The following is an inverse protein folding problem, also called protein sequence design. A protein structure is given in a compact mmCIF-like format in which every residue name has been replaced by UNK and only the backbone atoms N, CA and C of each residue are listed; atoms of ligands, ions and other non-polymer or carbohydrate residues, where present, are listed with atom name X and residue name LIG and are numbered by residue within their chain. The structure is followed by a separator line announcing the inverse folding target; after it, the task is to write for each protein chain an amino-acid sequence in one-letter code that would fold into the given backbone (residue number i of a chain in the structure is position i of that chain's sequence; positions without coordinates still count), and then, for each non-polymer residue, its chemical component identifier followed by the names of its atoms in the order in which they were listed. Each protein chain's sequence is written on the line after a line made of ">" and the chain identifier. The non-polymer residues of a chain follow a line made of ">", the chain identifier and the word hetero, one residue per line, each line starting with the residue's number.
data_IF_645956199983
#
_entry.id   IF_645956199983
#
_cell.length_a   1.000
_cell.length_b   1.000
_cell.length_c   1.000
_cell.angle_alpha   90.00
_cell.angle_beta   90.00
_cell.angle_gamma   90.00
#
_symmetry.space_group_name_H-M   'P 1'
#
loop_
_entity.id
_entity.type
_entity.pdbx_description
1 polymer ?
#
# COMPACT_ATOMS: atom_id res chain seq x y z
N UNK A 1 -9.14 33.53 14.97
CA UNK A 1 -10.13 33.38 15.28
C UNK A 1 -11.11 32.25 14.88
N UNK A 2 -11.12 31.44 15.72
CA UNK A 2 -12.24 30.15 15.38
C UNK A 2 -10.78 29.02 14.60
N UNK A 3 -10.60 28.17 15.47
CA UNK A 3 -10.52 26.85 14.97
C UNK A 3 -11.63 25.89 14.63
N UNK A 4 -11.72 25.57 13.26
CA UNK A 4 -12.79 24.73 12.97
C UNK A 4 -11.93 23.23 12.90
N UNK A 5 -12.29 22.63 14.43
CA UNK A 5 -11.92 21.45 14.95
C UNK A 5 -13.75 20.81 14.74
N UNK A 6 -13.86 20.31 13.82
CA UNK A 6 -14.89 19.71 13.37
C UNK A 6 -14.65 18.35 13.92
N UNK A 7 -15.36 18.26 15.91
CA UNK A 7 -15.67 17.72 16.58
C UNK A 7 -17.05 16.51 15.83
N UNK A 8 -16.76 15.16 15.05
CA UNK A 8 -17.69 14.76 14.74
C UNK A 8 -19.21 14.89 15.79
N UNK A 9 -20.05 14.16 15.28
CA UNK A 9 -21.10 14.19 16.26
C UNK A 9 -20.73 13.03 17.68
N UNK A 10 -21.10 13.41 18.92
CA UNK A 10 -20.47 12.49 19.87
C UNK A 10 -21.28 11.08 19.40
N UNK A 11 -20.55 9.95 18.76
CA UNK A 11 -20.92 8.98 18.03
C UNK A 11 -20.93 7.71 19.38
N UNK A 12 -22.09 7.08 19.87
CA UNK A 12 -21.70 6.14 20.21
C UNK A 12 -21.22 4.95 19.87
N UNK A 13 -19.80 4.98 19.84
CA UNK A 13 -19.16 3.77 19.60
C UNK A 13 -19.12 2.34 20.83
N UNK A 14 -19.69 1.45 20.14
CA UNK A 14 -19.62 0.04 20.94
C UNK A 14 -18.50 -0.42 21.47
N UNK A 15 -18.75 -1.36 22.26
CA UNK A 15 -17.49 -2.57 22.43
C UNK A 15 -16.78 -3.02 20.67
N UNK A 16 -15.67 -3.34 20.68
CA UNK A 16 -15.44 -4.06 19.49
C UNK A 16 -15.84 -5.45 18.81
N UNK A 17 -16.47 -5.97 19.61
CA UNK A 17 -16.88 -7.41 19.74
C UNK A 17 -18.81 -6.92 19.28
N UNK A 18 -19.24 -5.98 19.71
CA UNK A 18 -20.38 -5.39 18.89
C UNK A 18 -20.39 -4.92 17.97
N UNK A 19 -19.46 -4.10 17.64
CA UNK A 19 -19.05 -3.24 16.18
C UNK A 19 -19.02 -4.39 15.09
N UNK A 20 -18.12 -5.21 15.29
CA UNK A 20 -18.55 -6.08 14.60
C UNK A 20 -19.78 -7.03 14.34
N UNK A 21 -20.14 -7.64 15.58
CA UNK A 21 -21.57 -8.26 15.38
C UNK A 21 -22.93 -7.63 14.36
N UNK A 22 -22.19 -6.06 14.20
CA UNK A 22 -23.33 -4.82 13.38
C UNK A 22 -23.07 -4.94 12.27
N UNK A 23 -21.81 -5.48 11.83
CA UNK A 23 -21.17 -5.23 10.64
C UNK A 23 -21.39 -6.84 9.59
N UNK A 24 -21.00 -7.98 10.68
CA UNK A 24 -22.25 -9.41 10.33
C UNK A 24 -23.68 -9.25 9.66
N UNK A 25 -24.08 -8.70 10.83
CA UNK A 25 -25.71 -8.64 10.57
C UNK A 25 -26.17 -7.65 9.23
N UNK A 26 -25.50 -6.51 8.96
CA UNK A 26 -25.32 -5.94 8.02
C UNK A 26 -25.32 -6.50 6.37
N UNK A 27 -24.12 -7.47 6.93
CA UNK A 27 -23.29 -8.43 5.94
C UNK A 27 -23.95 -9.51 5.89
N UNK A 28 -24.83 -9.99 6.35
CA UNK A 28 -25.34 -11.27 6.50
C UNK A 28 -26.48 -12.19 5.98
N UNK A 29 -27.45 -11.13 4.60
CA UNK A 29 -28.29 -11.43 4.14
C UNK A 29 -27.72 -12.21 2.77
N UNK A 30 -26.43 -11.67 2.45
CA UNK A 30 -25.42 -12.25 1.38
C UNK A 30 -24.30 -12.53 1.45
N UNK A 31 -24.07 -13.63 2.32
CA UNK A 31 -22.53 -14.89 2.69
C UNK A 31 -21.34 -13.61 3.13
N UNK A 32 -21.37 -13.84 4.41
CA UNK A 32 -19.90 -13.96 4.97
C UNK A 32 -20.28 -15.00 6.23
N UNK A 33 -20.06 -16.52 6.19
CA UNK A 33 -20.40 -17.23 7.11
C UNK A 33 -19.78 -17.38 8.23
N UNK A 34 -18.04 -16.85 7.47
CA UNK A 34 -16.73 -17.08 8.09
C UNK A 34 -16.50 -15.96 9.33
N UNK A 35 -17.33 -15.04 9.33
CA UNK A 35 -17.15 -13.83 10.37
C UNK A 35 -18.02 -13.82 11.45
N UNK A 36 -16.77 -14.64 12.78
CA UNK A 36 -17.27 -15.08 14.30
C UNK A 36 -17.52 -13.87 14.94
N UNK A 37 -18.57 -13.58 15.82
CA UNK A 37 -18.40 -12.22 16.71
C UNK A 37 -17.70 -12.39 18.16
N UNK A 38 -18.07 -13.99 18.13
CA UNK A 38 -17.64 -14.73 19.19
C UNK A 38 -15.68 -15.04 19.32
N UNK A 39 -14.99 -14.94 18.31
CA UNK A 39 -13.61 -14.82 18.49
C UNK A 39 -13.69 -13.25 18.76
N UNK A 40 -14.19 -12.55 18.39
CA UNK A 40 -13.74 -11.19 18.40
C UNK A 40 -13.86 -10.30 20.28
N UNK A 41 -14.80 -11.42 20.91
CA UNK A 41 -15.03 -11.15 22.34
C UNK A 41 -14.19 -11.86 22.70
N UNK A 42 -13.11 -12.83 22.35
CA UNK A 42 -11.98 -13.75 23.71
C UNK A 42 -10.67 -12.97 23.06
N UNK A 43 -10.77 -12.00 21.88
CA UNK A 43 -9.39 -10.96 21.98
C UNK A 43 -9.45 -10.37 23.29
N UNK A 44 -8.00 -10.86 23.14
CA UNK A 44 -7.32 -9.59 24.95
C UNK A 44 -7.64 -7.74 24.27
N UNK A 45 -7.42 -7.53 25.10
CA UNK A 45 -7.77 -5.78 25.14
C UNK A 45 -6.07 -5.63 24.62
N UNK A 46 -6.19 -5.37 23.51
CA UNK A 46 -4.88 -4.66 22.53
C UNK A 46 -5.35 -3.37 22.44
N UNK A 47 -3.91 -2.54 22.47
CA UNK A 47 -3.11 -1.84 21.87
C UNK A 47 -4.36 -0.76 20.59
N UNK A 48 -5.07 0.47 20.87
CA UNK A 48 -5.84 0.75 19.92
C UNK A 48 -6.66 0.24 19.23
N UNK A 49 -7.78 -0.96 19.91
CA UNK A 49 -8.67 -1.36 19.72
C UNK A 49 -9.90 -0.86 19.34
N UNK A 50 -9.89 0.06 20.70
CA UNK A 50 -10.79 0.98 20.83
C UNK A 50 -11.09 2.02 19.58
N UNK A 51 -9.85 2.30 18.91
CA UNK A 51 -9.57 3.60 17.55
C UNK A 51 -10.00 2.68 16.41
N UNK A 52 -9.93 0.95 16.21
CA UNK A 52 -10.00 0.44 15.59
C UNK A 52 -12.00 0.12 15.56
N UNK A 53 -12.76 -0.24 16.79
CA UNK A 53 -13.64 -0.02 17.01
C UNK A 53 -14.32 1.67 16.52
N UNK A 54 -13.77 2.64 17.22
CA UNK A 54 -14.20 3.89 16.33
C UNK A 54 -14.10 3.82 14.98
N UNK A 55 -13.00 3.43 14.39
CA UNK A 55 -13.31 3.60 12.43
C UNK A 55 -14.01 2.36 12.35
N UNK A 56 -14.48 1.30 12.68
CA UNK A 56 -15.43 0.69 12.28
C UNK A 56 -17.01 1.35 12.01
N UNK A 57 -17.09 2.13 13.09
CA UNK A 57 -18.18 3.21 13.14
C UNK A 57 -18.12 4.05 12.04
N UNK A 58 -17.04 5.05 12.04
CA UNK A 58 -17.26 5.73 10.88
C UNK A 58 -16.48 5.79 9.73
N UNK A 59 -16.65 4.02 9.54
CA UNK A 59 -16.94 3.82 7.98
C UNK A 59 -18.34 3.95 7.59
N UNK A 60 -19.42 3.90 8.43
CA UNK A 60 -20.46 4.25 7.78
C UNK A 60 -20.41 5.91 8.04
N UNK A 61 -19.91 6.50 8.05
CA UNK A 61 -20.24 7.88 8.36
C UNK A 61 -19.65 8.46 6.46
N UNK A 62 -18.75 7.38 5.85
CA UNK A 62 -18.45 7.52 4.62
C UNK A 62 -19.22 7.94 3.56
N UNK A 63 -19.30 9.46 2.81
CA UNK A 63 -20.21 9.23 1.76
C UNK A 63 -20.40 7.65 0.88
N UNK A 64 -19.21 7.00 0.71
CA UNK A 64 -19.76 6.17 0.61
C UNK A 64 -20.21 4.71 0.96
N UNK A 65 -20.85 5.16 1.98
CA UNK A 65 -22.03 4.35 2.88
C UNK A 65 -23.22 5.14 3.33
N UNK A 66 -22.76 6.38 3.95
CA UNK A 66 -24.03 7.40 3.78
C UNK A 66 -25.29 7.44 3.29
N UNK A 67 -24.39 8.41 1.68
CA UNK A 67 -25.57 8.63 0.94
C UNK A 67 -25.10 7.81 -0.17
N UNK A 68 -24.82 6.38 -0.04
CA UNK A 68 -24.40 4.87 -1.27
C UNK A 68 -26.07 4.27 -1.97
N UNK A 69 -25.44 4.21 -3.34
CA UNK A 69 -26.75 3.54 -4.32
C UNK A 69 -26.62 2.43 -2.94
N UNK A 70 -27.77 1.56 -3.04
CA UNK A 70 -27.92 -0.11 -2.84
C UNK A 70 -26.79 -1.07 -2.57
N UNK A 71 -26.25 -1.14 -3.90
CA UNK A 71 -25.33 -1.91 -4.53
C UNK A 71 -23.37 -0.75 -3.85
N UNK A 72 -23.53 0.25 -3.89
CA UNK A 72 -22.60 0.80 -3.30
C UNK A 72 -22.39 -0.11 -1.54
N UNK A 73 -23.57 0.46 -0.89
CA UNK A 73 -23.54 0.16 0.37
C UNK A 73 -23.15 -1.59 0.67
N UNK A 74 -23.50 -2.16 -0.24
CA UNK A 74 -23.80 -3.70 0.10
C UNK A 74 -21.58 -3.97 -0.32
N UNK A 75 -21.67 -3.03 -1.69
CA UNK A 75 -20.15 -3.65 -1.63
C UNK A 75 -19.34 -3.29 -0.64
N UNK A 76 -19.16 -2.09 0.11
CA UNK A 76 -18.51 -1.72 1.39
C UNK A 76 -19.07 -2.13 2.56
N UNK A 77 -20.28 -3.01 2.75
CA UNK A 77 -19.91 -3.91 3.78
C UNK A 77 -19.73 -5.71 3.46
N UNK A 78 -19.28 -5.46 2.43
CA UNK A 78 -18.97 -7.23 2.04
C UNK A 78 -17.59 -6.56 2.44
N UNK A 79 -16.85 -5.64 1.63
CA UNK A 79 -15.51 -5.17 2.00
C UNK A 79 -15.14 -5.17 3.47
N UNK A 80 -15.92 -4.77 4.36
CA UNK A 80 -15.53 -4.62 5.73
C UNK A 80 -15.38 -5.81 6.44
N UNK A 81 -16.72 -6.87 5.80
CA UNK A 81 -16.87 -8.33 6.87
C UNK A 81 -15.97 -9.37 6.04
N UNK A 82 -15.08 -8.94 4.58
CA UNK A 82 -13.99 -9.63 4.23
C UNK A 82 -12.77 -9.22 5.07
N UNK A 83 -12.47 -7.85 5.50
CA UNK A 83 -11.74 -7.50 6.25
C UNK A 83 -11.11 -8.15 7.73
N UNK A 84 -12.17 -8.40 8.34
CA UNK A 84 -12.56 -8.68 9.61
C UNK A 84 -12.67 -9.94 9.54
N UNK A 85 -13.09 -10.66 8.53
CA UNK A 85 -12.96 -12.17 8.62
C UNK A 85 -11.53 -12.41 8.66
N UNK A 86 -10.63 -11.73 7.87
CA UNK A 86 -8.98 -12.39 7.89
C UNK A 86 -8.02 -11.89 9.27
N UNK A 87 -8.97 -10.61 9.79
CA UNK A 87 -8.35 -10.50 11.04
C UNK A 87 -8.31 -11.19 12.46
N UNK A 88 -9.50 -11.69 12.49
CA UNK A 88 -9.84 -13.17 13.41
C UNK A 88 -8.78 -13.93 13.32
N UNK A 89 -8.26 -14.75 12.24
CA UNK A 89 -7.38 -15.61 12.20
C UNK A 89 -6.02 -15.01 11.89
N UNK A 90 -5.68 -14.17 11.93
CA UNK A 90 -3.90 -12.95 11.71
C UNK A 90 -3.87 -11.76 13.11
N UNK A 91 -3.32 -12.65 13.89
CA UNK A 91 -3.13 -11.44 15.32
C UNK A 91 -2.23 -10.38 14.73
N UNK A 92 -1.36 -10.75 13.93
CA UNK A 92 0.47 -9.53 13.91
C UNK A 92 -0.85 -8.16 12.45
N UNK A 93 -1.17 -9.16 11.31
CA UNK A 93 -2.40 -8.40 10.79
C UNK A 93 -3.57 -7.37 11.61
N UNK A 94 -3.97 -7.77 12.29
CA UNK A 94 -5.13 -7.38 13.19
C UNK A 94 -4.23 -6.08 14.18
N UNK A 95 -3.45 -6.19 14.22
CA UNK A 95 -2.17 -5.47 15.18
C UNK A 95 -1.98 -4.23 14.74
N UNK A 96 -1.66 -4.39 13.30
CA UNK A 96 -1.16 -3.49 12.40
C UNK A 96 -1.99 -2.58 11.82
N UNK A 97 -3.70 -3.41 11.80
CA UNK A 97 -4.96 -2.45 11.10
C UNK A 97 -5.15 -1.69 12.29
N UNK A 98 -5.13 -2.36 13.91
CA UNK A 98 -5.80 -1.23 14.82
C UNK A 98 -4.52 -0.42 14.88
N UNK A 99 -3.39 -0.17 14.43
CA UNK A 99 -2.34 1.09 14.20
C UNK A 99 -3.16 1.63 13.31
N UNK A 100 -3.21 1.66 12.08
CA UNK A 100 -3.76 1.66 10.93
C UNK A 100 -5.54 3.24 10.85
N UNK A 101 -5.70 2.21 12.19
CA UNK A 101 -6.88 2.97 12.63
C UNK A 101 -7.04 3.97 13.59
N UNK A 102 -5.82 3.59 14.23
CA UNK A 102 -4.93 5.09 15.89
C UNK A 102 -4.59 6.04 13.95
N UNK A 103 -4.13 5.98 13.00
CA UNK A 103 -3.63 7.01 12.55
C UNK A 103 -4.76 7.55 11.98
N UNK A 104 -5.82 6.89 11.15
CA UNK A 104 -6.71 7.30 10.98
C UNK A 104 -8.11 8.45 11.81
N UNK A 105 -7.70 8.12 13.33
CA UNK A 105 -8.96 8.45 14.24
C UNK A 105 -8.03 9.93 14.89
N UNK A 106 -6.88 9.71 14.83
CA UNK A 106 -6.28 10.79 16.29
C UNK A 106 -5.59 11.92 15.05
N UNK A 107 -4.51 11.22 13.68
CA UNK A 107 -3.38 12.03 13.08
C UNK A 107 -4.06 12.94 12.31
N UNK A 108 -4.97 12.93 11.14
CA UNK A 108 -5.30 13.98 10.34
C UNK A 108 -6.91 13.90 9.55
N UNK A 109 -7.36 14.89 9.70
CA UNK A 109 -8.99 14.71 9.36
C UNK A 109 -9.40 13.42 8.16
N UNK A 110 -10.40 12.77 8.32
CA UNK A 110 -11.59 11.72 7.65
C UNK A 110 -10.99 11.01 6.97
N UNK A 111 -10.18 10.75 6.73
CA UNK A 111 -9.37 9.43 5.60
C UNK A 111 -9.92 8.16 6.13
N UNK A 112 -10.87 7.98 6.74
CA UNK A 112 -11.89 6.47 6.94
C UNK A 112 -11.80 5.50 5.25
N UNK A 113 -12.11 6.17 4.10
CA UNK A 113 -12.33 4.92 3.66
C UNK A 113 -10.50 5.13 2.83
N UNK A 114 -9.57 5.54 2.73
CA UNK A 114 -8.25 5.21 2.33
C UNK A 114 -7.53 4.76 3.40
N UNK A 115 -7.82 4.37 4.68
CA UNK A 115 -7.66 3.50 5.21
C UNK A 115 -7.89 2.21 5.30
N UNK A 116 -9.17 2.39 5.05
CA UNK A 116 -9.85 0.72 4.56
C UNK A 116 -8.96 0.41 3.53
N UNK A 117 -8.71 0.78 2.17
CA UNK A 117 -8.07 0.78 1.57
C UNK A 117 -6.61 0.19 1.69
N UNK A 118 -5.91 1.13 2.42
CA UNK A 118 -4.95 0.43 3.62
C UNK A 118 -4.92 -0.92 3.74
N UNK A 119 -6.18 -0.76 4.75
CA UNK A 119 -5.88 -2.32 5.89
C UNK A 119 -6.26 -3.34 4.70
N UNK A 120 -7.15 -3.55 3.82
CA UNK A 120 -7.06 -4.27 2.78
C UNK A 120 -6.19 -4.73 1.83
N UNK A 121 -5.21 -3.86 1.46
CA UNK A 121 -3.80 -3.86 0.31
C UNK A 121 -2.99 -4.63 1.81
N UNK A 122 -2.76 -4.34 3.21
CA UNK A 122 -2.34 -4.93 4.12
C UNK A 122 -2.86 -7.05 3.96
N UNK A 123 -3.93 -6.70 4.01
CA UNK A 123 -4.84 -8.06 3.98
C UNK A 123 -4.45 -9.14 2.94
N UNK A 124 -3.85 -8.35 1.69
CA UNK A 124 -3.78 -8.70 0.51
C UNK A 124 -2.32 -9.52 0.54
N UNK A 125 -1.23 -8.63 0.94
CA UNK A 125 -0.20 -8.96 1.22
C UNK A 125 -0.06 -10.29 2.32
N UNK A 126 -0.68 -10.32 3.67
CA UNK A 126 -0.71 -11.39 4.47
C UNK A 126 -1.25 -12.59 3.89
N UNK A 127 -2.25 -12.55 3.24
CA UNK A 127 -2.53 -14.03 2.31
C UNK A 127 -1.42 -14.47 1.40
N UNK A 128 -1.00 -12.79 0.64
CA UNK A 128 0.26 -13.74 -0.56
C UNK A 128 1.14 -14.34 0.40
N UNK A 129 1.85 -13.63 1.59
CA UNK A 129 3.20 -14.47 2.18
C UNK A 129 2.82 -15.88 2.68
N UNK A 130 1.43 -16.15 3.05
CA UNK A 130 1.03 -17.39 3.41
C UNK A 130 0.82 -18.31 2.38
N UNK A 131 0.30 -17.88 0.91
CA UNK A 131 0.45 -19.13 -0.11
C UNK A 131 1.96 -18.60 -0.75
N UNK A 132 2.78 -17.36 -0.54
CA UNK A 132 4.32 -17.98 -0.68
C UNK A 132 4.78 -18.93 0.12
N UNK A 133 4.58 -18.86 1.78
CA UNK A 133 5.17 -20.01 2.36
C UNK A 133 4.66 -21.52 2.28
N UNK A 134 3.39 -21.55 1.67
CA UNK A 134 2.89 -23.20 0.98
C UNK A 134 3.65 -23.50 -0.29
N UNK A 135 4.76 -22.40 -0.75
CA UNK A 135 5.11 -23.08 -2.19
C UNK A 135 4.41 -22.80 -3.58
N UNK A 136 3.27 -22.01 -3.16
CA UNK A 136 1.98 -21.88 -4.46
C UNK A 136 2.99 -20.90 -5.51
N UNK A 137 3.98 -20.24 -5.56
CA UNK A 137 4.60 -19.69 -6.80
C UNK A 137 5.82 -20.11 -6.80
N UNK A 138 6.63 -21.43 -5.83
CA UNK A 138 7.65 -21.41 -6.20
C UNK A 138 8.18 -22.15 -8.20
N UNK A 139 7.71 -22.54 -8.62
CA UNK A 139 7.55 -23.26 -10.36
C UNK A 139 6.43 -22.44 -11.07
N UNK A 140 5.99 -21.37 -10.55
CA UNK A 140 5.09 -20.36 -11.43
C UNK A 140 4.90 -18.83 -10.42
N UNK A 141 5.94 -18.41 -10.46
CA UNK A 141 6.09 -16.70 -10.07
C UNK A 141 5.21 -15.68 -10.82
N UNK A 142 4.60 -16.30 -12.28
CA UNK A 142 4.10 -15.44 -13.00
C UNK A 142 2.58 -14.64 -12.49
N UNK A 143 1.69 -15.44 -11.10
CA UNK A 143 0.72 -14.74 -10.79
C UNK A 143 1.07 -14.07 -9.76
N UNK A 144 2.21 -14.01 -8.91
CA UNK A 144 2.94 -13.15 -8.14
C UNK A 144 3.32 -12.05 -8.66
N UNK A 145 4.08 -11.92 -9.50
CA UNK A 145 4.80 -10.66 -10.51
C UNK A 145 3.22 -10.02 -11.03
N UNK A 146 2.37 -10.70 -11.22
CA UNK A 146 1.17 -9.63 -12.07
C UNK A 146 0.65 -9.35 -10.69
N UNK A 147 0.76 -10.04 -9.22
CA UNK A 147 0.09 -9.00 -8.25
C UNK A 147 0.38 -8.05 -7.80
N UNK A 148 2.31 -8.20 -8.52
CA UNK A 148 3.10 -7.44 -7.84
C UNK A 148 3.13 -5.78 -8.70
N UNK A 149 2.85 -6.15 -9.69
CA UNK A 149 2.45 -4.88 -11.05
C UNK A 149 0.99 -4.24 -11.01
N UNK A 150 0.38 -4.97 -10.25
CA UNK A 150 -1.56 -4.16 -9.48
C UNK A 150 -0.66 -3.59 -8.46
N UNK A 151 -0.20 -3.97 -7.66
CA UNK A 151 0.57 -2.96 -6.45
C UNK A 151 1.16 -1.92 -6.75
N UNK A 152 2.02 -2.05 -7.62
CA UNK A 152 3.10 -0.82 -8.11
C UNK A 152 1.68 0.22 -8.84
N UNK A 153 1.49 -0.42 -9.61
CA UNK A 153 0.17 0.56 -10.32
C UNK A 153 -0.85 1.45 -9.13
N UNK A 154 -1.18 0.86 -8.17
CA UNK A 154 -1.42 1.64 -6.95
C UNK A 154 -0.37 2.57 -6.12
N UNK A 155 0.72 1.97 -6.27
CA UNK A 155 1.63 2.74 -5.37
C UNK A 155 1.66 4.39 -6.59
N UNK A 156 1.53 4.47 -7.98
CA UNK A 156 1.69 5.44 -8.71
C UNK A 156 0.36 5.79 -8.72
N UNK A 157 -0.58 5.46 -8.77
CA UNK A 157 -1.83 6.19 -8.53
C UNK A 157 -2.21 6.68 -7.60
N UNK A 158 -1.57 6.58 -6.06
CA UNK A 158 -1.51 7.06 -5.04
C UNK A 158 -0.76 8.20 -4.86
N UNK A 159 0.25 7.99 -5.24
CA UNK A 159 1.25 9.12 -5.71
C UNK A 159 0.54 10.59 -6.75
N UNK A 160 0.08 9.79 -7.53
CA UNK A 160 -0.52 10.97 -8.32
C UNK A 160 -1.86 11.41 -8.23
N UNK A 161 -2.50 10.62 -7.18
CA UNK A 161 -3.51 11.43 -6.45
C UNK A 161 -3.16 12.80 -5.22
N UNK A 162 -1.85 12.51 -4.79
CA UNK A 162 -1.65 13.25 -3.33
C UNK A 162 -0.90 14.28 -4.77
N UNK A 163 -0.29 14.11 -5.59
CA UNK A 163 0.24 15.13 -6.16
C UNK A 163 -0.84 16.32 -7.16
N UNK A 164 -1.56 15.49 -7.21
CA UNK A 164 -2.91 16.31 -7.75
C UNK A 164 -3.86 17.02 -7.03
N UNK A 165 -4.24 16.32 -5.53
CA UNK A 165 -4.78 16.95 -4.38
C UNK A 165 -3.86 18.39 -3.56
N UNK A 166 -2.70 18.01 -3.90
CA UNK A 166 -1.63 19.33 -3.81
C UNK A 166 -1.33 20.87 -4.40
N UNK A 167 -2.42 20.43 -5.72
CA UNK A 167 -2.84 21.48 -6.68
C UNK A 167 -4.37 22.10 -6.51
N UNK A 168 -5.46 21.32 -6.05
CA UNK A 168 -6.74 21.31 -5.38
C UNK A 168 -6.85 22.40 -4.06
N UNK A 169 -7.99 23.12 -4.41
CA UNK A 169 -8.62 23.64 -3.01
C UNK A 169 -9.97 23.11 -2.98
N UNK A 170 -9.99 22.76 -1.42
CA UNK A 170 -11.22 22.78 -1.05
C UNK A 170 -12.05 21.53 -1.95
N UNK A 171 -10.72 20.34 -1.85
CA UNK A 171 -11.40 19.05 -2.65
C UNK A 171 -11.09 18.00 -1.57
N UNK A 172 -11.73 16.37 -1.41
CA UNK A 172 -11.70 15.33 -0.32
C UNK A 172 -11.03 14.61 -1.37
N UNK A 173 -9.88 14.47 -0.46
CA UNK A 173 -8.56 13.80 -1.53
C UNK A 173 -8.86 11.98 -1.52
N UNK A 174 -9.93 11.51 -0.55
CA UNK A 174 -10.43 10.26 -1.39
C UNK A 174 -10.76 10.53 -2.69
N UNK A 175 -12.06 10.84 -2.85
CA UNK A 175 -12.82 11.48 -4.71
C UNK A 175 -11.50 11.15 -5.22
N UNK A 176 -9.85 12.09 -5.53
CA UNK A 176 -9.46 12.45 -6.13
C UNK A 176 -8.91 10.76 -6.28
N UNK A 177 -8.42 10.23 -5.33
CA UNK A 177 -8.18 8.81 -5.20
C UNK A 177 -9.15 7.66 -6.01
N UNK A 178 -10.01 7.60 -5.73
CA UNK A 178 -10.97 6.66 -5.72
C UNK A 178 -11.34 7.02 -7.70
N UNK A 179 -11.41 8.41 -7.61
CA UNK A 179 -11.30 8.64 -9.40
C UNK A 179 -10.38 7.98 -10.21
N UNK A 180 -9.02 8.25 -9.82
CA UNK A 180 -7.88 7.16 -10.63
C UNK A 180 -8.03 5.52 -10.49
N UNK A 181 -8.42 5.13 -9.43
CA UNK A 181 -9.21 3.50 -9.01
C UNK A 181 -10.17 3.41 -10.11
N UNK A 182 -10.94 4.16 -10.21
CA UNK A 182 -12.43 3.50 -11.04
C UNK A 182 -11.99 3.73 -12.33
N UNK A 183 -11.53 4.86 -12.96
CA UNK A 183 -11.48 5.48 -14.65
C UNK A 183 -10.21 4.30 -15.21
N UNK A 184 -9.49 3.67 -14.37
CA UNK A 184 -8.19 2.98 -14.70
C UNK A 184 -8.45 1.63 -14.33
N UNK A 185 -9.62 0.51 -13.54
CA UNK A 185 -9.66 -0.36 -12.92
C UNK A 185 -9.73 -1.22 -14.30
N UNK A 186 -10.31 -1.02 -15.54
CA UNK A 186 -10.85 -1.90 -16.87
C UNK A 186 -9.57 -1.53 -17.43
N UNK A 187 -8.68 -0.85 -17.45
CA UNK A 187 -7.40 -1.14 -18.90
C UNK A 187 -6.09 -1.07 -18.24
N UNK A 188 -6.19 -1.16 -16.52
CA UNK A 188 -4.83 -1.27 -15.83
C UNK A 188 -5.01 -2.13 -14.59
N UNK A 189 -5.50 -3.52 -14.62
CA UNK A 189 -6.05 -4.42 -13.31
C UNK A 189 -5.38 -3.76 -12.12
N UNK A 190 -5.93 -3.69 -11.01
CA UNK A 190 -5.94 -3.40 -10.00
C UNK A 190 -5.49 -4.33 -8.60
N UNK A 191 -4.83 -4.78 -7.66
CA UNK A 191 -5.62 -5.56 -6.53
C UNK A 191 -6.30 -4.89 -5.59
N UNK A 192 -7.29 -4.19 -5.96
CA UNK A 192 -8.50 -3.56 -4.99
C UNK A 192 -9.94 -3.93 -5.55
N UNK A 193 -10.82 -3.83 -4.44
CA UNK A 193 -12.20 -4.20 -5.02
C UNK A 193 -12.89 -2.84 -5.11
N UNK A 194 -12.09 -1.34 -4.93
CA UNK A 194 -12.75 0.00 -6.03
C UNK A 194 -13.53 -0.28 -7.37
N UNK A 195 -14.43 -0.53 -7.33
CA UNK A 195 -15.04 -0.57 -9.00
C UNK A 195 -15.90 0.35 -9.19
N UNK A 196 -16.40 0.99 -8.19
CA UNK A 196 -17.38 2.72 -8.33
C UNK A 196 -16.72 3.50 -6.96
N UNK A 197 -17.45 5.00 -7.57
CA UNK A 197 -16.94 5.89 -6.68
C UNK A 197 -18.81 6.52 -6.71
N UNK A 198 -18.72 7.44 -5.41
CA UNK A 198 -20.43 7.73 -5.40
C UNK A 198 -20.37 9.17 -6.14
N UNK A 199 -19.33 10.17 -6.01
CA UNK A 199 -18.77 11.17 -6.56
C UNK A 199 -17.95 11.68 -7.19
N UNK A 200 -18.49 11.02 -8.68
CA UNK A 200 -16.86 11.07 -9.59
C UNK A 200 -16.66 12.50 -9.79
N UNK A 201 -17.26 13.50 -10.27
CA UNK A 201 -17.38 14.94 -10.52
C UNK A 201 -16.62 15.92 -9.63
N UNK A 202 -16.61 14.84 -8.72
CA UNK A 202 -15.85 15.85 -7.07
C UNK A 202 -14.39 15.36 -7.46
N UNK A 203 -13.88 14.44 -7.79
CA UNK A 203 -12.61 14.02 -8.55
C UNK A 203 -11.57 14.84 -8.58
N UNK A 204 -12.04 15.93 -9.55
CA UNK A 204 -11.32 16.39 -10.39
C UNK A 204 -10.21 16.38 -11.17
N UNK A 205 -10.56 14.86 -11.66
CA UNK A 205 -9.87 14.05 -12.54
C UNK A 205 -10.12 14.42 -13.91
N UNK A 206 -9.31 14.60 -14.73
CA UNK A 206 -9.28 15.27 -16.33
C UNK A 206 -9.17 13.94 -17.14
N UNK A 207 -9.13 14.27 -18.07
CA UNK A 207 -9.00 13.23 -19.42
C UNK A 207 -7.41 13.35 -19.42
N UNK A 208 -6.98 14.39 -19.16
CA UNK A 208 -4.95 14.86 -19.36
C UNK A 208 -4.72 14.01 -18.05
N UNK A 209 -5.41 13.87 -17.51
CA UNK A 209 -4.44 13.46 -15.74
C UNK A 209 -4.51 11.91 -15.75
N UNK A 210 -5.88 11.06 -16.56
CA UNK A 210 -5.68 10.12 -17.10
C UNK A 210 -4.61 9.14 -18.31
N UNK A 211 -4.27 10.38 -19.26
CA UNK A 211 -3.37 10.15 -20.17
C UNK A 211 -1.75 9.92 -19.25
N UNK A 212 -1.93 10.90 -18.67
CA UNK A 212 -0.49 10.88 -17.96
C UNK A 212 -0.56 9.86 -16.80
N UNK A 213 -1.56 9.71 -17.08
CA UNK A 213 -1.76 8.12 -15.20
C UNK A 213 -1.55 6.98 -16.41
N UNK A 214 -1.68 6.61 -17.60
CA UNK A 214 -1.83 5.73 -18.41
C UNK A 214 -0.36 5.44 -19.14
N UNK A 215 0.35 6.55 -19.56
CA UNK A 215 1.89 6.95 -19.39
C UNK A 215 3.18 6.26 -18.24
N UNK A 216 2.84 6.01 -17.16
CA UNK A 216 3.18 5.63 -15.97
C UNK A 216 2.78 4.38 -15.41
N UNK A 217 1.79 3.73 -15.76
CA UNK A 217 1.04 2.74 -15.93
C UNK A 217 1.04 1.21 -16.64
N UNK A 218 1.51 1.44 -17.83
CA UNK A 218 2.34 0.69 -19.06
C UNK A 218 2.44 1.37 -20.38
N UNK A 219 3.24 0.74 -21.01
CA UNK A 219 4.12 0.82 -22.38
C UNK A 219 3.40 1.32 -23.52
N UNK A 220 2.16 1.36 -23.50
CA UNK A 220 1.14 1.46 -24.72
C UNK A 220 1.29 2.63 -25.19
N UNK A 221 2.04 3.12 -26.51
CA UNK A 221 1.63 4.16 -27.15
C UNK A 221 3.03 4.93 -26.42
N UNK A 222 4.08 4.68 -26.18
CA UNK A 222 5.36 5.41 -25.44
C UNK A 222 6.23 4.70 -26.17
N UNK A 223 6.93 5.71 -26.50
CA UNK A 223 8.72 6.17 -27.18
C UNK A 223 9.57 4.47 -26.81
N UNK A 224 10.59 3.83 -27.13
CA UNK A 224 11.25 2.34 -26.35
C UNK A 224 12.20 3.33 -24.98
N UNK A 225 12.58 4.88 -25.46
CA UNK A 225 13.26 4.70 -24.02
C UNK A 225 12.12 4.92 -22.55
N UNK A 226 11.05 5.72 -23.18
CA UNK A 226 9.84 5.69 -22.14
C UNK A 226 9.39 4.36 -21.47
N UNK A 227 9.43 3.19 -22.70
CA UNK A 227 8.95 2.42 -22.22
C UNK A 227 9.95 1.22 -21.20
N UNK A 228 11.40 1.54 -21.82
CA UNK A 228 12.28 1.07 -21.14
C UNK A 228 12.51 1.34 -19.63
N UNK A 229 12.22 3.00 -19.46
CA UNK A 229 12.22 3.53 -18.02
C UNK A 229 11.17 2.91 -17.02
N UNK A 230 9.98 2.89 -17.65
CA UNK A 230 8.90 1.69 -16.91
C UNK A 230 9.58 0.82 -16.50
N UNK A 231 9.98 -0.13 -17.40
CA UNK A 231 10.25 -1.54 -16.76
C UNK A 231 11.15 -1.17 -15.73
N UNK A 232 12.28 -0.47 -16.17
CA UNK A 232 13.16 -0.07 -15.21
C UNK A 232 12.67 0.06 -13.84
N UNK A 233 11.98 1.15 -13.43
CA UNK A 233 11.21 1.41 -12.65
C UNK A 233 10.22 0.08 -11.44
N UNK A 234 9.50 -0.44 -12.63
CA UNK A 234 8.68 -1.71 -11.88
C UNK A 234 9.48 -2.67 -11.58
N UNK A 235 10.88 -2.78 -11.86
CA UNK A 235 11.89 -4.57 -11.72
C UNK A 235 12.39 -4.08 -10.46
N UNK A 236 13.11 -2.03 -10.69
CA UNK A 236 13.06 -1.63 -8.73
C UNK A 236 12.49 -2.16 -8.19
N UNK A 237 10.85 -2.34 -8.22
CA UNK A 237 9.66 -2.28 -7.24
C UNK A 237 10.06 -3.76 -7.20
N UNK A 238 10.14 -4.57 -7.97
CA UNK A 238 9.91 -5.92 -7.66
C UNK A 238 11.09 -6.08 -7.03
N UNK A 239 12.25 -5.91 -6.78
CA UNK A 239 13.95 -5.83 -6.53
C UNK A 239 13.29 -5.45 -4.67
N UNK A 240 12.28 -4.53 -4.58
CA UNK A 240 12.79 -4.07 -3.24
C UNK A 240 11.05 -4.68 -2.79
N UNK A 241 10.39 -5.63 -3.33
CA UNK A 241 8.83 -5.96 -2.42
C UNK A 241 8.89 -7.29 -1.79
N UNK A 242 8.80 -7.16 -0.79
CA UNK A 242 9.03 -7.97 0.56
C UNK A 242 8.09 -9.43 -0.22
N UNK A 243 7.18 -9.59 -1.15
CA UNK A 243 6.98 -10.88 -1.73
C UNK A 243 7.75 -11.56 -2.62
N UNK A 244 8.84 -10.80 -2.91
CA UNK A 244 9.50 -11.30 -4.23
C UNK A 244 10.97 -11.52 -3.36
N UNK A 245 11.03 -11.18 -2.58
CA UNK A 245 12.31 -11.76 -1.29
C UNK A 245 11.98 -13.05 -0.55
N UNK A 246 10.55 -13.23 -0.04
CA UNK A 246 10.14 -14.16 0.55
C UNK A 246 9.78 -15.12 -0.64
N UNK A 247 10.13 -14.85 -1.65
CA UNK A 247 9.90 -15.87 -2.88
C UNK A 247 11.12 -16.46 -3.01
N UNK A 248 12.25 -15.14 -3.17
CA UNK A 248 13.79 -15.74 -3.28
C UNK A 248 14.32 -16.61 -2.08
N UNK A 249 13.74 -16.30 -0.79
CA UNK A 249 14.18 -17.08 -0.08
C UNK A 249 13.65 -18.56 0.26
N UNK A 250 12.51 -18.89 -0.68
CA UNK A 250 12.83 -20.51 -0.76
C UNK A 250 13.10 -20.83 -2.30
N UNK A 251 13.51 -20.29 -3.32
CA UNK A 251 14.07 -20.94 -4.41
C UNK A 251 15.05 -20.56 -4.37
N UNK A 252 15.89 -19.75 -3.39
CA UNK A 252 17.47 -19.44 -3.94
C UNK A 252 17.82 -18.78 -2.73
N UNK A 253 17.54 -19.65 -1.11
CA UNK A 253 17.75 -19.49 -0.29
C UNK A 253 19.60 -19.39 0.15
N UNK A 254 20.45 -20.46 -0.24
CA UNK A 254 22.01 -20.01 -0.03
C UNK A 254 22.46 -19.23 -1.32
N UNK A 255 22.08 -18.72 -2.04
CA UNK A 255 22.15 -17.05 -2.50
C UNK A 255 21.90 -15.87 -2.03
N UNK A 256 20.28 -16.12 -1.41
CA UNK A 256 19.74 -15.12 -0.71
C UNK A 256 20.54 -14.85 0.62
N UNK A 257 21.07 -15.95 0.98
CA UNK A 257 21.84 -16.12 2.54
C UNK A 257 23.14 -15.08 2.33
N UNK A 258 23.79 -15.46 1.33
CA UNK A 258 25.23 -14.38 0.49
C UNK A 258 25.07 -13.78 0.23
N UNK A 259 24.02 -13.24 -0.62
CA UNK A 259 24.22 -12.09 -1.07
C UNK A 259 23.46 -10.94 -0.20
N UNK A 260 22.67 -11.50 1.02
CA UNK A 260 22.21 -10.11 2.20
C UNK A 260 23.31 -10.56 2.91
N UNK A 261 24.99 -10.71 3.30
CA UNK A 261 25.95 -11.10 3.81
C UNK A 261 26.58 -9.84 3.33
N UNK A 262 27.07 -9.94 2.21
CA UNK A 262 27.74 -8.90 0.88
C UNK A 262 26.60 -7.78 0.50
N UNK A 263 25.75 -7.48 0.90
CA UNK A 263 24.80 -6.19 0.92
C UNK A 263 25.24 -5.30 2.41
N UNK A 264 25.41 -6.24 3.47
CA UNK A 264 25.33 -5.57 4.74
C UNK A 264 27.05 -4.73 4.65
N UNK A 265 27.69 -6.45 4.08
CA UNK A 265 29.53 -5.95 3.95
C UNK A 265 29.65 -4.02 3.07
N UNK A 266 28.57 -4.26 1.66
CA UNK A 266 28.64 -3.06 1.23
C UNK A 266 28.12 -1.74 1.78
N UNK A 267 26.97 -1.93 2.66
CA UNK A 267 26.35 -1.01 2.89
C UNK A 267 27.34 -0.14 3.89
N UNK A 268 28.05 -0.83 4.85
CA UNK A 268 28.41 -0.80 6.09
C UNK A 268 30.06 -0.09 5.15
N UNK A 269 30.44 -0.22 4.27
CA UNK A 269 31.84 0.00 3.52
C UNK A 269 31.02 1.67 3.08
N UNK A 270 30.31 1.71 2.15
CA UNK A 270 29.54 2.79 1.58
C UNK A 270 29.31 4.11 2.62
N UNK A 271 28.72 3.48 4.01
CA UNK A 271 28.21 4.70 4.82
C UNK A 271 29.88 5.11 5.66
N UNK A 272 30.89 3.76 5.42
CA UNK A 272 32.25 4.79 6.20
C UNK A 272 32.80 5.47 4.86
N UNK A 273 33.30 5.29 3.97
CA UNK A 273 33.30 6.08 2.92
C UNK A 273 33.26 7.74 2.77
N UNK A 274 31.20 7.36 3.28
CA UNK A 274 30.52 8.60 3.04
C UNK A 274 31.10 9.52 4.67
N UNK A 275 30.61 8.83 5.42
CA UNK A 275 31.27 9.10 6.78
C UNK A 275 32.70 9.87 6.71
N UNK A 276 33.88 9.38 6.27
CA UNK A 276 35.15 9.50 6.13
C UNK A 276 35.54 11.17 5.24
N UNK A 277 34.40 10.72 4.12
CA UNK A 277 33.98 12.10 3.14
C UNK A 277 33.80 13.66 4.22
N UNK A 278 32.56 12.98 5.34
CA UNK A 278 31.95 14.38 5.67
C UNK A 278 32.90 14.77 7.09
N UNK A 279 34.16 14.13 7.55
CA UNK A 279 34.78 14.21 8.46
C UNK A 279 35.95 15.22 8.08
N UNK A 280 35.87 14.85 6.11
CA UNK A 280 37.34 15.82 5.55
C UNK A 280 36.66 17.11 4.96
N UNK A 281 35.47 17.23 5.00
CA UNK A 281 34.64 18.38 4.21
C UNK A 281 35.64 19.59 5.28
N UNK A 282 36.39 20.95 4.54
CA UNK A 282 36.43 22.39 4.45
C UNK A 282 35.21 22.96 5.37
N UNK A 283 35.18 23.46 6.52
CA UNK A 283 33.79 23.77 7.02
C UNK A 283 34.31 25.58 6.49
N UNK A 284 35.29 25.95 5.86
CA UNK A 284 35.43 27.25 5.64
C UNK A 284 35.21 27.43 3.57
N UNK A 285 34.66 26.02 3.15
CA UNK A 285 34.38 26.34 2.00
C UNK A 285 32.93 26.87 1.67
N UNK A 286 32.87 27.55 0.27
CA UNK A 286 31.90 28.20 0.38
C UNK A 286 30.52 27.17 -0.47
N UNK A 287 31.00 25.97 -0.03
CA UNK A 287 29.60 25.02 -0.61
C UNK A 287 29.33 23.87 0.61
N UNK A 288 30.49 24.00 1.31
CA UNK A 288 30.18 23.21 2.96
C UNK A 288 29.03 22.56 3.20
N UNK A 289 27.67 23.34 3.22
CA UNK A 289 26.67 23.30 3.81
C UNK A 289 25.47 22.16 2.69
N UNK A 290 26.01 22.49 0.83
CA UNK A 290 25.14 22.07 0.19
C UNK A 290 25.64 20.41 0.11
N UNK A 291 27.23 20.31 0.26
CA UNK A 291 28.13 19.04 0.32
C UNK A 291 27.73 18.15 1.41
N UNK A 292 27.32 18.65 2.69
CA UNK A 292 27.22 17.93 3.57
C UNK A 292 25.90 17.29 3.53
N UNK A 293 24.92 17.98 3.07
CA UNK A 293 23.36 17.59 2.63
C UNK A 293 23.42 16.74 1.40
N UNK A 294 23.75 16.79 0.70
CA UNK A 294 24.17 15.68 -0.44
C UNK A 294 24.73 14.55 0.07
N UNK A 295 26.13 14.21 0.62
CA UNK A 295 26.71 13.05 1.25
C UNK A 295 25.68 12.59 1.95
N UNK A 296 24.94 13.43 2.76
CA UNK A 296 24.34 13.18 4.21
C UNK A 296 22.50 12.12 3.49
N UNK A 297 22.30 12.72 2.22
CA UNK A 297 21.26 12.30 1.19
C UNK A 297 21.45 11.06 0.67
N UNK A 298 23.01 11.01 0.66
CA UNK A 298 23.35 9.75 -0.05
C UNK A 298 23.54 8.38 0.58
N UNK A 299 24.05 9.02 2.43
CA UNK A 299 24.42 7.96 3.30
C UNK A 299 22.72 7.14 3.72
N UNK A 300 21.71 8.21 3.65
CA UNK A 300 20.60 7.86 3.52
C UNK A 300 19.77 7.05 2.52
N UNK A 301 20.58 6.92 1.72
CA UNK A 301 19.98 6.33 0.38
C UNK A 301 20.36 5.10 0.20
N UNK A 302 22.06 4.87 0.90
CA UNK A 302 22.54 3.63 1.08
C UNK A 302 21.69 2.11 0.84
N UNK A 303 20.45 2.23 2.43
CA UNK A 303 19.97 1.25 2.34
C UNK A 303 18.73 0.78 2.01
N UNK A 304 18.51 1.33 1.03
CA UNK A 304 17.52 1.47 0.00
C UNK A 304 18.03 0.87 -1.19
N UNK A 305 19.32 1.47 -1.63
CA UNK A 305 19.44 1.92 -3.39
C UNK A 305 20.38 0.60 -3.40
N UNK A 306 21.02 -0.02 -2.28
CA UNK A 306 22.14 -0.99 -2.54
C UNK A 306 21.57 -2.49 -2.77
N UNK A 307 20.29 -2.67 -1.67
CA UNK A 307 19.84 -4.00 -1.63
C UNK A 307 18.94 -4.16 -3.06
N UNK A 308 18.32 -3.15 -3.66
CA UNK A 308 17.27 -3.25 -4.69
C UNK A 308 18.10 -3.17 -5.87
N UNK A 309 19.46 -2.57 -6.05
CA UNK A 309 20.28 -3.47 -7.11
C UNK A 309 21.31 -4.89 -7.19
N UNK A 310 21.56 -5.00 -6.05
CA UNK A 310 21.73 -6.56 -5.69
C UNK A 310 20.60 -7.87 -5.79
N UNK A 311 19.27 -7.46 -5.32
CA UNK A 311 18.38 -8.50 -5.14
C UNK A 311 17.86 -8.51 -6.57
N UNK A 312 17.90 -7.35 -7.68
CA UNK A 312 17.61 -7.67 -8.69
C UNK A 312 18.44 -8.26 -9.67
N UNK A 313 19.48 -8.34 -9.29
CA UNK A 313 20.76 -9.41 -9.72
C UNK A 313 20.29 -10.71 -9.84
N UNK A 314 19.42 -11.57 -8.88
CA UNK A 314 19.40 -13.02 -8.43
C UNK A 314 17.73 -12.99 -9.23
N UNK A 315 16.95 -12.02 -8.50
CA UNK A 315 15.57 -11.69 -9.40
C UNK A 315 15.20 -12.13 -10.41
N UNK A 316 15.73 -11.27 -11.49
CA UNK A 316 15.68 -11.26 -13.11
C UNK A 316 15.76 -12.59 -13.51
N UNK A 317 17.08 -13.73 -13.79
CA UNK A 317 17.19 -14.41 -13.55
C UNK A 317 16.01 -15.86 -13.39
N UNK A 318 15.69 -15.67 -11.79
CA UNK A 318 14.74 -16.72 -11.58
C UNK A 318 13.54 -15.98 -11.88
N UNK A 319 12.95 -15.02 -12.81
CA UNK A 319 11.66 -15.06 -13.42
C UNK A 319 11.97 -15.25 -14.70
N UNK A 320 12.83 -15.09 -15.23
CA UNK A 320 13.57 -15.64 -16.80
C UNK A 320 13.58 -17.45 -16.97
N UNK A 321 14.30 -17.83 -15.83
CA UNK A 321 13.88 -19.14 -15.84
C UNK A 321 12.64 -19.28 -16.05
N UNK A 322 11.16 -18.79 -15.64
CA UNK A 322 10.03 -18.92 -15.05
C UNK A 322 9.38 -18.24 -16.04
N UNK A 323 9.89 -18.08 -17.28
CA UNK A 323 9.33 -17.33 -18.44
C UNK A 323 8.49 -16.35 -18.20
N UNK A 324 8.96 -15.59 -17.21
CA UNK A 324 7.78 -14.43 -16.39
C UNK A 324 8.19 -13.17 -17.18
N UNK A 325 7.51 -12.32 -18.09
CA UNK A 325 8.06 -11.08 -17.90
C UNK A 325 7.81 -10.10 -17.12
N UNK A 326 8.97 -9.81 -16.56
CA UNK A 326 9.02 -8.49 -15.99
C UNK A 326 9.21 -6.75 -16.27
N UNK A 327 8.36 -7.07 -17.36
CA UNK A 327 8.07 -5.43 -17.88
C UNK A 327 6.43 -4.94 -17.46
N UNK A 328 6.45 -3.91 -17.59
CA UNK A 328 4.86 -3.05 -17.19
C UNK A 328 4.28 -3.36 -18.34
#
# INVERSE_FOLDING_TARGET
>A
MAELAAHGPDIKVGTLDQEVERWREEAAPRAVTALDPAVWKEIPAQDNASYFAKFLVRVRETNDYLHATPALKVATQQRVAALLTQLQSDPALRDNCFNLAFDATETCGDRVALRLLDMEMACLASRTTAEIASGKYDRNPQPLVDLCKGQYRLQVLTRLAKEKVATLHFVDEIEVHLGYLVELAESHPLPTQVATMLYPACSCITSDDIAAAKSQLGNDGLSDIAAEKNNQDFQAFLAASPLMHSLLGRVREAEMTALNGDIQQQIAHEKNVIQDQLDHLDPASSGYGDECKQLMKQYNALDTVIPAGAIRSVLMPVLAQGGVNAGL
#
